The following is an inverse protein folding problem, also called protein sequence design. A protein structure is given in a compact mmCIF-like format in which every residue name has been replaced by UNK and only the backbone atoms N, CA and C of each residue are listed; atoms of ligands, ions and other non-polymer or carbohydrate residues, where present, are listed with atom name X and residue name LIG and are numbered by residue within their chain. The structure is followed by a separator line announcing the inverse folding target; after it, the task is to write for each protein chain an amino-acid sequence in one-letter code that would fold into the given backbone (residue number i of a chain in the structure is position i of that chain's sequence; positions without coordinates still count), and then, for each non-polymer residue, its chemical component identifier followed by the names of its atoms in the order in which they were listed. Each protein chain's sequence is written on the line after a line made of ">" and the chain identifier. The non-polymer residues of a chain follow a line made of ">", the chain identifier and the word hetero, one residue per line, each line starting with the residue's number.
data_IF_319511741057
#
_entry.id   IF_319511741057
#
_cell.length_a   1.000
_cell.length_b   1.000
_cell.length_c   1.000
_cell.angle_alpha   90.00
_cell.angle_beta   90.00
_cell.angle_gamma   90.00
#
_symmetry.space_group_name_H-M   'P 1'
#
loop_
_entity.id
_entity.type
_entity.pdbx_description
1 polymer ?
#
# COMPACT_ATOMS: atom_id res chain seq x y z
N UNK A 1 -25.84 23.04 5.40
CA UNK A 1 -26.92 22.61 4.66
C UNK A 1 -27.57 24.15 4.87
N UNK A 2 -28.25 24.63 3.37
CA UNK A 2 -29.09 25.02 2.97
C UNK A 2 -30.31 24.44 1.75
N UNK A 3 -31.24 24.28 2.74
CA UNK A 3 -32.35 23.95 1.15
C UNK A 3 -33.43 25.10 1.30
N UNK A 4 -33.08 25.32 -0.19
CA UNK A 4 -34.13 26.26 -0.65
C UNK A 4 -35.46 25.70 -0.74
N UNK A 5 -36.53 25.54 0.23
CA UNK A 5 -37.66 25.65 -0.99
C UNK A 5 -38.29 27.13 -0.60
N UNK A 6 -39.31 27.50 -1.86
CA UNK A 6 -39.75 28.55 -1.83
C UNK A 6 -40.77 28.17 -1.30
N UNK A 7 -41.49 28.17 -0.28
CA UNK A 7 -42.55 28.29 0.53
C UNK A 7 -42.49 27.42 2.14
N UNK A 8 -43.47 27.55 3.02
CA UNK A 8 -43.12 28.57 4.31
C UNK A 8 -43.30 27.34 5.58
N UNK A 9 -42.84 26.05 5.38
CA UNK A 9 -42.14 25.51 5.93
C UNK A 9 -40.36 24.70 5.87
N UNK A 10 -39.58 26.00 6.12
CA UNK A 10 -38.11 25.24 6.09
C UNK A 10 -37.77 24.58 7.42
N UNK A 11 -37.92 23.46 7.09
CA UNK A 11 -37.17 22.35 8.14
C UNK A 11 -36.04 22.40 7.52
N UNK A 12 -34.99 22.81 7.86
CA UNK A 12 -33.03 23.38 7.35
C UNK A 12 -32.64 21.83 8.53
N UNK A 13 -32.75 20.85 7.70
CA UNK A 13 -32.01 19.65 8.18
C UNK A 13 -30.42 20.08 7.71
N UNK A 14 -29.37 19.94 8.42
CA UNK A 14 -28.30 19.83 8.11
C UNK A 14 -27.46 18.83 8.19
N UNK A 15 -27.08 18.78 6.90
CA UNK A 15 -25.84 17.10 6.62
C UNK A 15 -24.47 17.69 6.15
N UNK A 16 -23.30 17.14 6.42
CA UNK A 16 -22.58 16.95 5.76
C UNK A 16 -21.63 16.44 4.71
N UNK A 17 -22.62 15.25 4.49
CA UNK A 17 -22.22 13.66 3.37
C UNK A 17 -23.07 14.58 1.51
N UNK A 18 -21.77 14.47 1.16
CA UNK A 18 -21.71 14.90 -0.85
C UNK A 18 -22.53 13.68 -0.97
N UNK A 19 -23.18 12.50 -0.63
CA UNK A 19 -23.70 11.67 -1.47
C UNK A 19 -24.83 11.68 -1.48
N UNK A 20 -25.57 12.44 -0.27
CA UNK A 20 -26.85 12.96 -0.26
C UNK A 20 -27.49 13.36 -1.60
N UNK A 21 -26.43 14.66 -2.13
CA UNK A 21 -27.30 15.48 -3.10
C UNK A 21 -26.90 14.59 -4.47
N UNK A 22 -26.77 13.33 -4.06
CA UNK A 22 -26.90 12.27 -5.69
C UNK A 22 -28.38 11.57 -5.36
N UNK A 23 -28.83 11.72 -4.47
CA UNK A 23 -30.30 11.15 -3.95
C UNK A 23 -31.75 12.37 -3.88
N UNK A 24 -31.49 13.69 -3.94
CA UNK A 24 -32.01 14.37 -4.02
C UNK A 24 -33.10 14.67 -5.59
N UNK A 25 -34.41 14.17 -5.00
CA UNK A 25 -35.19 15.04 -5.98
C UNK A 25 -34.93 16.10 -6.54
N UNK A 26 -35.43 15.63 -8.41
CA UNK A 26 -34.97 16.91 -9.21
C UNK A 26 -35.86 18.18 -9.11
N UNK A 27 -37.28 18.18 -8.45
CA UNK A 27 -37.16 19.67 -7.56
C UNK A 27 -36.16 20.43 -7.06
N UNK A 28 -35.20 20.01 -6.27
CA UNK A 28 -34.37 20.76 -5.72
C UNK A 28 -32.85 21.42 -6.97
N UNK A 29 -33.32 22.49 -6.72
CA UNK A 29 -32.70 23.27 -8.01
C UNK A 29 -30.82 23.60 -7.09
N UNK A 30 -30.81 23.34 -5.90
CA UNK A 30 -29.45 23.80 -5.57
C UNK A 30 -28.82 22.79 -4.33
N UNK A 31 -28.08 21.93 -4.78
CA UNK A 31 -27.39 21.15 -3.49
C UNK A 31 -25.64 21.44 -3.55
N UNK A 32 -25.43 21.58 -2.38
CA UNK A 32 -24.10 22.09 -2.06
C UNK A 32 -23.68 21.24 -1.09
N UNK A 33 -22.21 21.11 -1.38
CA UNK A 33 -21.30 20.56 -2.28
C UNK A 33 -22.01 19.99 -3.65
N UNK A 34 -21.60 20.51 -4.74
CA UNK A 34 -22.25 19.51 -5.62
C UNK A 34 -20.71 18.37 -5.86
N UNK A 35 -20.89 17.36 -5.45
CA UNK A 35 -20.39 16.06 -6.29
C UNK A 35 -19.47 16.66 -7.67
N UNK A 36 -17.79 16.53 -6.81
CA UNK A 36 -17.22 16.90 -8.32
C UNK A 36 -17.10 16.26 -9.54
N UNK A 37 -18.04 16.08 -10.38
CA UNK A 37 -18.66 14.81 -11.38
C UNK A 37 -17.26 14.50 -12.02
N UNK A 38 -15.67 14.82 -11.65
CA UNK A 38 -14.76 14.45 -12.10
C UNK A 38 -14.04 13.59 -10.83
N UNK A 39 -14.80 13.49 -10.08
CA UNK A 39 -14.26 12.07 -9.01
C UNK A 39 -13.83 10.96 -9.13
N UNK A 40 -13.20 10.50 -8.79
CA UNK A 40 -12.83 8.61 -8.68
C UNK A 40 -13.32 8.08 -8.04
N UNK A 41 -14.78 8.47 -7.68
CA UNK A 41 -16.13 7.73 -7.40
C UNK A 41 -16.81 8.54 -7.54
N UNK A 42 -17.96 7.34 -8.49
CA UNK A 42 -19.24 8.51 -8.82
C UNK A 42 -20.84 8.77 -7.54
N UNK A 43 -21.71 9.23 -7.94
CA UNK A 43 -22.89 9.20 -7.40
C UNK A 43 -23.10 7.76 -7.42
N UNK A 44 -22.83 7.30 -9.29
CA UNK A 44 -23.64 5.71 -9.37
C UNK A 44 -22.92 4.96 -9.27
N UNK A 45 -21.50 4.86 -8.74
CA UNK A 45 -20.29 4.01 -8.93
C UNK A 45 -19.10 4.01 -7.41
N UNK A 46 -18.74 2.75 -7.16
CA UNK A 46 -17.55 2.75 -6.07
C UNK A 46 -16.28 3.30 -6.92
N UNK A 47 -15.74 3.06 -7.41
CA UNK A 47 -14.90 3.37 -9.05
C UNK A 47 -16.06 4.00 -10.34
N UNK A 48 -15.06 5.69 -10.02
CA UNK A 48 -16.36 6.12 -10.98
C UNK A 48 -15.68 6.11 -12.72
N UNK A 49 -14.38 5.15 -13.09
CA UNK A 49 -14.11 5.16 -14.12
C UNK A 49 -13.59 4.07 -14.27
N UNK A 50 -14.33 3.17 -15.93
CA UNK A 50 -13.94 1.91 -16.39
C UNK A 50 -12.33 1.41 -16.44
N UNK A 51 -11.82 2.55 -16.26
CA UNK A 51 -10.17 2.20 -16.26
C UNK A 51 -9.73 1.80 -14.68
N UNK A 52 -10.84 2.55 -14.55
CA UNK A 52 -10.22 1.91 -12.33
C UNK A 52 -10.34 0.30 -11.95
N UNK A 53 -11.83 0.80 -12.57
CA UNK A 53 -12.44 -0.63 -12.64
C UNK A 53 -11.71 -1.91 -13.10
N UNK A 54 -10.91 -1.81 -14.58
CA UNK A 54 -10.35 -2.99 -14.91
C UNK A 54 -9.12 -3.29 -14.10
N UNK A 55 -8.05 -1.90 -13.70
CA UNK A 55 -6.96 -1.70 -13.20
C UNK A 55 -7.12 -2.38 -11.73
N UNK A 56 -8.12 -2.45 -11.02
CA UNK A 56 -8.59 -2.94 -9.71
C UNK A 56 -8.21 -4.60 -9.87
N UNK A 57 -9.18 -5.20 -11.24
CA UNK A 57 -8.63 -6.32 -11.46
C UNK A 57 -7.48 -7.08 -11.66
N UNK A 58 -7.00 -6.23 -12.91
CA UNK A 58 -6.03 -6.59 -13.03
C UNK A 58 -4.55 -6.84 -11.82
N UNK A 59 -4.69 -5.78 -11.25
CA UNK A 59 -3.57 -5.77 -10.21
C UNK A 59 -4.01 -6.55 -8.63
N UNK A 60 -4.93 -7.04 -9.02
CA UNK A 60 -5.46 -7.77 -7.81
C UNK A 60 -5.13 -9.34 -8.07
N UNK A 61 -5.77 -9.79 -9.47
CA UNK A 61 -4.88 -11.01 -9.75
C UNK A 61 -3.52 -11.39 -10.14
N UNK A 62 -2.72 -9.98 -10.57
CA UNK A 62 -1.73 -10.31 -10.31
C UNK A 62 -0.78 -10.65 -9.45
N UNK A 63 -1.05 -9.36 -8.52
CA UNK A 63 -0.52 -9.65 -7.12
C UNK A 63 -1.29 -10.59 -6.53
N UNK A 64 -1.89 -11.55 -5.99
CA UNK A 64 -2.65 -12.72 -6.01
C UNK A 64 -1.77 -13.65 -5.97
N UNK A 65 -1.87 -14.13 -7.79
CA UNK A 65 -1.18 -15.17 -8.41
C UNK A 65 0.58 -14.67 -7.83
N UNK A 66 1.17 -13.71 -8.07
CA UNK A 66 2.18 -13.55 -8.16
C UNK A 66 2.61 -13.74 -6.55
N UNK A 67 2.26 -13.05 -5.76
CA UNK A 67 3.00 -13.41 -4.61
C UNK A 67 2.59 -14.88 -3.73
N UNK A 68 1.48 -15.61 -3.92
CA UNK A 68 1.24 -16.94 -3.42
C UNK A 68 2.66 -17.58 -4.24
N UNK A 69 3.21 -17.27 -5.81
CA UNK A 69 4.13 -17.99 -6.06
C UNK A 69 5.44 -17.83 -5.12
N UNK A 70 5.62 -16.34 -5.22
CA UNK A 70 6.31 -16.20 -4.48
C UNK A 70 7.16 -17.33 -2.94
N UNK A 71 5.80 -16.74 -2.34
CA UNK A 71 5.67 -18.02 -0.62
C UNK A 71 5.83 -19.27 -1.17
N UNK A 72 5.35 -19.67 -2.30
CA UNK A 72 5.61 -21.52 -2.75
C UNK A 72 6.90 -21.42 -3.14
N UNK A 73 7.63 -21.03 -4.25
CA UNK A 73 8.98 -21.07 -4.45
C UNK A 73 10.12 -20.50 -3.29
N UNK A 74 9.64 -19.70 -2.15
CA UNK A 74 10.59 -19.62 -1.11
C UNK A 74 10.72 -21.21 0.21
N UNK A 75 9.17 -21.85 -0.03
CA UNK A 75 9.54 -23.27 0.42
C UNK A 75 9.87 -23.69 -0.19
N UNK A 76 9.64 -24.26 -1.62
CA UNK A 76 10.01 -25.40 -1.80
C UNK A 76 11.55 -25.52 -2.35
N UNK A 77 12.18 -24.17 -2.55
CA UNK A 77 13.63 -24.12 -2.69
C UNK A 77 14.83 -24.33 -1.81
N UNK A 78 14.76 -25.43 -0.65
CA UNK A 78 15.59 -25.38 0.58
C UNK A 78 16.78 -25.60 0.20
N UNK A 79 17.50 -25.41 -0.98
CA UNK A 79 18.94 -25.11 -1.17
C UNK A 79 19.23 -23.98 -1.80
N UNK A 80 18.56 -22.59 -1.37
CA UNK A 80 18.79 -21.47 -1.94
C UNK A 80 19.78 -20.85 -1.17
N UNK A 81 21.15 -20.36 -1.29
CA UNK A 81 22.32 -19.84 -0.49
C UNK A 81 21.88 -18.56 0.26
N UNK A 82 20.76 -18.11 -0.13
CA UNK A 82 19.78 -17.28 1.09
C UNK A 82 19.63 -17.42 2.39
N UNK A 83 19.82 -16.24 3.14
CA UNK A 83 19.95 -17.00 4.88
C UNK A 83 17.93 -17.06 5.61
N UNK A 84 17.98 -17.86 6.45
CA UNK A 84 16.86 -18.54 6.57
C UNK A 84 16.35 -16.90 6.93
N UNK A 85 16.52 -16.03 7.62
CA UNK A 85 15.98 -14.88 8.17
C UNK A 85 15.97 -13.89 7.10
N UNK A 86 16.76 -13.87 6.16
CA UNK A 86 16.28 -12.86 4.24
C UNK A 86 15.01 -13.76 3.76
N UNK A 87 14.95 -14.85 3.72
CA UNK A 87 13.74 -15.95 3.43
C UNK A 87 12.53 -15.68 4.03
N UNK A 88 12.23 -15.35 5.45
CA UNK A 88 11.38 -15.26 6.08
C UNK A 88 11.29 -13.62 5.77
N UNK A 89 11.80 -12.41 6.15
CA UNK A 89 11.49 -11.25 5.15
C UNK A 89 10.47 -11.12 4.13
N UNK A 90 11.23 -12.08 3.08
CA UNK A 90 10.76 -11.99 1.84
C UNK A 90 9.45 -12.56 1.30
N UNK A 91 9.30 -13.85 2.64
CA UNK A 91 7.99 -14.08 3.12
C UNK A 91 6.97 -13.13 3.80
N UNK A 92 7.38 -12.73 4.70
CA UNK A 92 6.50 -11.86 5.37
C UNK A 92 5.80 -10.61 4.60
N UNK A 93 7.07 -9.79 3.24
CA UNK A 93 6.51 -8.82 2.76
C UNK A 93 5.51 -9.54 1.60
N UNK A 94 5.77 -10.98 0.97
CA UNK A 94 4.86 -11.40 -0.02
C UNK A 94 3.47 -11.61 0.84
N UNK A 95 3.32 -12.39 2.08
CA UNK A 95 1.92 -12.31 2.90
C UNK A 95 1.42 -10.55 2.90
N UNK A 96 2.10 -9.71 3.44
CA UNK A 96 1.76 -8.26 3.30
C UNK A 96 1.21 -7.85 1.85
N UNK A 97 1.56 -7.76 0.60
CA UNK A 97 1.24 -7.70 -0.85
C UNK A 97 -0.10 -8.18 -1.18
N UNK A 98 0.43 -9.90 -0.51
CA UNK A 98 -1.07 -10.72 -0.59
C UNK A 98 -2.43 -10.54 0.08
N UNK A 99 -2.20 -9.80 0.99
CA UNK A 99 -3.71 -8.99 1.83
C UNK A 99 -3.77 -7.95 1.31
N UNK A 100 -3.26 -7.28 0.44
CA UNK A 100 -3.50 -5.78 -0.35
C UNK A 100 -4.05 -6.83 -1.72
N UNK A 101 -3.78 -7.81 -2.14
CA UNK A 101 -4.75 -7.96 -3.58
C UNK A 101 -5.92 -8.74 -2.34
N UNK A 102 -6.44 -8.84 -1.58
CA UNK A 102 -7.54 -9.29 -0.72
C UNK A 102 -8.27 -8.22 -0.70
N UNK A 103 -7.59 -6.86 -0.42
CA UNK A 103 -8.25 -5.70 -0.02
C UNK A 103 -9.41 -5.01 -1.74
N UNK A 104 -8.18 -5.13 -2.72
CA UNK A 104 -8.56 -5.20 -4.11
C UNK A 104 -9.41 -5.92 -4.58
N UNK A 105 -9.93 -7.17 -4.34
CA UNK A 105 -11.16 -7.90 -3.96
C UNK A 105 -12.23 -7.52 -3.83
N UNK A 106 -11.90 -7.28 -2.62
CA UNK A 106 -13.26 -6.43 -1.71
C UNK A 106 -13.57 -5.11 -2.73
N UNK A 107 -13.03 -4.15 -2.79
CA UNK A 107 -12.97 -3.35 -3.62
C UNK A 107 -14.01 -3.44 -4.94
N UNK A 108 -13.25 -4.67 -5.73
CA UNK A 108 -13.68 -4.99 -6.54
C UNK A 108 -15.42 -5.70 -6.64
N UNK A 109 -15.28 -6.87 -5.89
CA UNK A 109 -16.66 -7.19 -5.82
C UNK A 109 -17.52 -6.15 -5.44
N UNK A 110 -17.44 -5.06 -4.65
CA UNK A 110 -18.24 -4.00 -3.95
C UNK A 110 -18.46 -3.64 -5.03
N UNK A 111 -17.60 -2.92 -6.20
CA UNK A 111 -17.89 -2.26 -7.22
C UNK A 111 -19.37 -2.53 -8.10
N UNK A 112 -18.83 -4.12 -8.45
CA UNK A 112 -20.12 -4.54 -9.01
C UNK A 112 -20.83 -4.81 -8.57
N UNK A 113 -21.74 -5.10 -6.67
CA UNK A 113 -22.65 -5.24 -6.46
C UNK A 113 -23.88 -3.88 -6.19
N UNK A 114 -22.80 -2.61 -5.85
CA UNK A 114 -23.33 -1.75 -5.98
C UNK A 114 -23.17 -0.47 -7.36
N UNK A 115 -22.86 -1.17 -7.95
CA UNK A 115 -23.15 -0.41 -9.94
C UNK A 115 -24.59 -0.11 -9.98
N UNK A 116 -24.18 1.58 -10.44
CA UNK A 116 -25.20 2.28 -10.79
C UNK A 116 -25.97 2.67 -9.84
N UNK A 117 -25.85 2.30 -8.55
CA UNK A 117 -26.87 2.46 -6.84
C UNK A 117 -25.99 3.00 -5.84
N UNK A 118 -24.65 3.36 -6.18
CA UNK A 118 -23.74 3.52 -5.09
C UNK A 118 -24.27 4.24 -3.99
N UNK A 119 -24.90 5.87 -4.24
CA UNK A 119 -25.39 6.48 -3.32
C UNK A 119 -26.41 6.66 -2.83
N UNK A 120 -27.35 5.33 -3.64
CA UNK A 120 -28.58 4.97 -2.20
C UNK A 120 -27.99 4.18 -1.57
N UNK A 121 -27.05 3.27 -1.61
CA UNK A 121 -26.06 2.38 -0.84
C UNK A 121 -25.45 2.67 -0.17
N UNK A 122 -24.92 3.80 -0.28
CA UNK A 122 -23.37 4.22 0.78
C UNK A 122 -23.38 3.81 1.64
N UNK A 123 -24.04 4.06 2.63
CA UNK A 123 -24.13 3.57 4.10
C UNK A 123 -24.13 2.12 4.16
N UNK A 124 -24.92 0.93 3.63
CA UNK A 124 -25.18 0.07 3.63
C UNK A 124 -23.66 -0.72 3.46
N UNK A 125 -23.00 -0.14 2.14
CA UNK A 125 -21.39 -0.16 1.95
C UNK A 125 -20.34 -0.12 2.82
N UNK A 126 -20.66 0.92 2.89
CA UNK A 126 -19.62 1.49 4.24
C UNK A 126 -19.64 0.65 6.29
N UNK A 127 -20.83 0.64 5.97
CA UNK A 127 -20.83 -0.35 7.51
C UNK A 127 -21.04 -1.40 7.72
N UNK A 128 -20.78 -1.81 6.07
CA UNK A 128 -20.71 -3.51 6.22
C UNK A 128 -19.15 -4.13 6.65
N UNK A 129 -19.42 -5.25 7.15
CA UNK A 129 -17.69 -6.06 7.29
C UNK A 129 -16.86 -5.91 6.77
N UNK A 130 -17.51 -5.90 5.41
CA UNK A 130 -16.76 -6.12 4.38
C UNK A 130 -15.58 -4.67 4.17
N UNK A 131 -16.58 -3.61 4.51
CA UNK A 131 -15.80 -2.50 4.04
C UNK A 131 -15.00 -2.39 5.37
N UNK A 132 -15.31 -2.61 6.80
CA UNK A 132 -14.56 -2.85 7.86
C UNK A 132 -13.34 -3.81 7.56
N UNK A 133 -13.24 -5.04 6.89
CA UNK A 133 -12.02 -5.91 6.66
C UNK A 133 -11.43 -5.19 5.88
N UNK A 134 -11.51 -4.04 4.94
CA UNK A 134 -10.98 -3.89 3.53
C UNK A 134 -10.09 -2.59 4.25
N UNK A 135 -10.97 -1.82 5.10
CA UNK A 135 -9.79 -0.73 6.01
C UNK A 135 -8.70 -1.46 6.91
N UNK A 136 -9.09 -2.27 7.22
CA UNK A 136 -7.62 -3.31 7.99
C UNK A 136 -7.10 -4.03 7.32
N UNK A 137 -7.06 -4.05 6.13
CA UNK A 137 -6.28 -5.26 5.14
C UNK A 137 -5.41 -4.09 4.50
N UNK A 138 -6.04 -2.89 4.22
CA UNK A 138 -5.30 -2.22 2.93
C UNK A 138 -4.15 -1.30 4.44
N UNK A 139 -4.62 -0.78 5.43
CA UNK A 139 -3.82 0.02 6.77
C UNK A 139 -3.02 -1.11 7.05
N UNK A 140 -3.31 -2.38 7.12
CA UNK A 140 -1.86 -3.18 7.79
C UNK A 140 -1.13 -3.95 6.54
N UNK A 141 -1.24 -3.91 5.41
CA UNK A 141 -0.55 -4.46 4.07
C UNK A 141 0.27 -3.16 3.48
N UNK A 142 -0.07 -1.67 3.35
CA UNK A 142 0.56 -1.14 3.53
C UNK A 142 1.74 -0.55 4.60
N UNK A 143 1.39 -0.42 5.95
CA UNK A 143 2.50 -0.27 6.83
C UNK A 143 3.12 -1.29 6.84
N UNK A 144 2.90 -2.94 6.96
CA UNK A 144 4.01 -3.85 6.78
C UNK A 144 4.63 -3.66 5.83
N UNK A 145 4.09 -3.81 4.72
CA UNK A 145 5.40 -3.71 3.24
C UNK A 145 6.35 -2.76 3.20
N UNK A 146 6.40 -1.61 3.93
CA UNK A 146 7.02 -0.70 3.82
C UNK A 146 7.92 -0.69 5.30
N UNK A 147 7.51 -1.31 6.05
CA UNK A 147 8.51 -1.73 7.29
C UNK A 147 9.29 -3.42 6.86
N UNK A 148 8.81 -3.87 6.04
CA UNK A 148 9.57 -5.16 5.33
C UNK A 148 10.80 -4.66 4.75
N UNK A 149 10.52 -3.39 3.83
CA UNK A 149 11.76 -2.88 3.24
C UNK A 149 12.53 -2.30 4.13
N UNK A 150 11.97 -1.55 5.28
CA UNK A 150 13.08 -1.16 5.95
C UNK A 150 13.85 -2.56 6.59
N UNK A 151 13.29 -3.80 6.93
CA UNK A 151 14.15 -4.72 7.52
C UNK A 151 15.03 -5.45 6.41
N UNK A 152 14.45 -5.71 5.05
CA UNK A 152 15.54 -6.21 4.15
C UNK A 152 16.33 -4.92 3.77
N UNK A 153 16.26 -3.63 4.28
CA UNK A 153 17.67 -3.14 3.98
C UNK A 153 18.50 -2.83 5.23
N UNK A 154 18.37 -3.22 6.53
CA UNK A 154 18.79 -3.60 7.83
C UNK A 154 19.27 -4.94 7.33
N UNK A 155 18.72 -6.04 6.78
CA UNK A 155 19.69 -6.99 6.87
C UNK A 155 20.63 -6.93 5.46
N UNK A 156 19.88 -6.54 4.30
CA UNK A 156 21.28 -6.13 3.52
C UNK A 156 22.78 -5.83 4.19
N UNK A 157 22.30 -4.73 4.83
CA UNK A 157 23.11 -4.26 5.60
C UNK A 157 24.18 -4.15 6.21
N UNK A 158 23.53 -5.61 7.58
CA UNK A 158 24.40 -6.49 8.18
C UNK A 158 24.59 -7.44 7.73
N UNK A 159 24.69 -8.42 6.45
CA UNK A 159 24.85 -9.41 6.03
C UNK A 159 26.44 -8.45 5.29
N UNK A 160 26.25 -7.29 4.86
CA UNK A 160 27.77 -6.59 3.93
C UNK A 160 28.81 -6.71 5.37
N UNK A 161 28.55 -6.10 6.27
CA UNK A 161 29.39 -5.40 7.25
C UNK A 161 29.89 -6.21 8.15
N UNK A 162 29.22 -7.34 8.34
CA UNK A 162 29.30 -8.95 9.68
C UNK A 162 28.53 -9.90 8.97
N UNK A 163 29.64 -10.47 8.02
CA UNK A 163 29.59 -12.16 7.30
C UNK A 163 29.61 -12.99 8.14
N UNK A 164 30.08 -13.03 9.10
CA UNK A 164 30.34 -14.31 10.11
C UNK A 164 29.56 -13.97 11.12
N UNK A 165 28.50 -13.51 11.70
CA UNK A 165 27.32 -13.01 12.52
C UNK A 165 26.41 -13.80 12.30
N UNK A 166 26.56 -14.87 12.75
CA UNK A 166 25.02 -16.38 11.95
C UNK A 166 24.42 -16.50 12.98
N UNK A 167 24.66 -16.60 14.37
CA UNK A 167 24.34 -17.50 15.07
C UNK A 167 23.12 -17.33 16.13
N UNK A 168 22.63 -15.91 16.31
CA UNK A 168 21.46 -15.55 16.38
C UNK A 168 20.16 -14.97 15.74
N UNK A 169 20.65 -14.63 14.36
CA UNK A 169 19.71 -13.62 13.67
C UNK A 169 18.51 -14.53 13.43
N UNK A 170 18.07 -15.66 12.30
CA UNK A 170 16.61 -16.06 12.51
C UNK A 170 15.92 -15.65 13.50
N UNK A 171 16.28 -16.38 14.69
CA UNK A 171 15.49 -15.96 16.04
C UNK A 171 15.16 -14.58 16.46
N UNK A 172 16.37 -13.70 16.17
CA UNK A 172 15.84 -12.28 16.36
C UNK A 172 14.86 -11.81 15.12
N UNK A 173 15.03 -12.08 14.01
CA UNK A 173 14.25 -11.78 12.71
C UNK A 173 12.84 -12.51 12.79
N UNK A 174 12.54 -13.33 13.18
CA UNK A 174 11.74 -13.99 13.75
C UNK A 174 10.74 -13.32 14.82
N UNK A 175 11.42 -13.48 15.48
CA UNK A 175 11.01 -12.33 17.50
C UNK A 175 10.09 -10.87 16.78
N UNK A 176 11.36 -10.58 15.96
CA UNK A 176 11.12 -8.94 15.33
C UNK A 176 9.39 -8.92 14.71
N UNK A 177 9.57 -9.98 13.11
CA UNK A 177 8.61 -9.86 12.40
C UNK A 177 6.78 -9.76 13.49
N UNK A 178 6.90 -11.02 14.35
CA UNK A 178 5.86 -11.29 15.38
C UNK A 178 5.80 -10.63 16.22
N UNK A 179 6.38 -9.53 16.76
CA UNK A 179 6.21 -7.92 17.24
C UNK A 179 5.84 -7.13 16.52
N UNK A 180 6.35 -7.48 15.14
CA UNK A 180 5.73 -5.86 14.11
C UNK A 180 4.69 -6.02 13.64
N UNK A 181 3.90 -7.40 13.26
CA UNK A 181 2.52 -8.03 12.58
C UNK A 181 1.86 -7.78 13.78
N UNK A 182 2.18 -7.82 15.23
CA UNK A 182 1.20 -8.20 16.21
C UNK A 182 0.97 -6.59 16.26
N UNK A 183 1.95 -5.97 16.68
CA UNK A 183 1.80 -4.04 16.97
C UNK A 183 1.28 -3.21 15.78
N UNK A 184 1.29 -3.76 14.59
CA UNK A 184 0.76 -3.11 13.42
C UNK A 184 -0.71 -3.44 13.49
N UNK A 185 -1.34 -4.70 13.53
CA UNK A 185 -2.60 -5.26 14.20
C UNK A 185 -2.71 -4.25 14.86
N UNK A 186 -2.91 -4.32 16.12
CA UNK A 186 -3.16 -2.98 17.41
C UNK A 186 -3.47 -2.18 17.11
N UNK A 187 -2.44 -1.52 16.54
CA UNK A 187 -2.44 -0.10 16.42
C UNK A 187 -3.68 0.35 14.88
N UNK A 188 -3.63 -0.57 13.90
CA UNK A 188 -4.47 0.03 12.78
C UNK A 188 -5.93 -1.27 13.27
N UNK A 189 -5.86 -1.56 14.03
CA UNK A 189 -7.95 -2.36 15.02
C UNK A 189 -8.22 -1.72 15.40
N UNK A 190 -7.30 -1.00 16.73
CA UNK A 190 -8.01 -0.02 17.74
C UNK A 190 -9.09 1.00 17.14
N UNK A 191 -8.41 1.82 16.43
CA UNK A 191 -9.40 2.84 15.79
C UNK A 191 -10.63 2.30 14.78
N UNK A 192 -10.42 1.11 13.66
CA UNK A 192 -11.39 0.16 13.08
C UNK A 192 -12.25 -0.16 13.78
N UNK A 193 -11.56 -0.92 15.11
CA UNK A 193 -13.12 -1.73 16.12
C UNK A 193 -13.89 -0.68 16.45
N UNK A 194 -13.04 0.67 17.24
CA UNK A 194 -14.28 1.77 17.37
C UNK A 194 -15.18 2.79 16.62
N UNK A 195 -14.72 2.32 15.27
CA UNK A 195 -15.98 3.13 14.45
C UNK A 195 -17.29 1.82 14.26
N UNK A 196 -16.61 0.75 14.74
CA UNK A 196 -17.75 -0.09 14.84
C UNK A 196 -19.24 -0.05 15.48
N UNK A 197 -20.33 -0.24 14.35
CA UNK A 197 -21.94 0.66 14.91
C UNK A 197 -22.21 2.07 15.05
N UNK A 198 -20.39 2.73 14.65
CA UNK A 198 -20.76 4.19 14.55
C UNK A 198 -21.43 4.66 13.04
N UNK A 199 -21.86 6.17 13.34
CA UNK A 199 -22.54 6.97 12.41
C UNK A 199 -21.03 7.22 11.54
N UNK A 200 -21.12 7.37 10.02
CA UNK A 200 -20.33 7.27 8.86
C UNK A 200 -19.18 8.50 9.51
N UNK A 201 -19.69 10.13 9.95
CA UNK A 201 -18.63 10.93 10.79
C UNK A 201 -17.69 10.31 11.55
N UNK A 202 -18.37 9.42 12.42
CA UNK A 202 -17.69 8.88 13.25
C UNK A 202 -16.47 7.56 13.28
N UNK A 203 -16.38 7.20 11.92
CA UNK A 203 -15.55 6.02 11.09
C UNK A 203 -14.46 6.57 10.68
N UNK A 204 -13.26 5.59 10.85
CA UNK A 204 -11.89 5.95 10.45
C UNK A 204 -11.56 6.48 8.90
N UNK A 205 -12.63 5.56 7.90
CA UNK A 205 -13.03 6.13 6.37
C UNK A 205 -13.90 6.46 6.10
N UNK A 206 -14.83 7.71 6.89
CA UNK A 206 -15.51 8.64 7.04
C UNK A 206 -16.99 8.06 5.79
N UNK A 207 -16.33 9.09 4.48
CA UNK A 207 -17.61 8.57 3.39
C UNK A 207 -16.64 7.83 2.05
N UNK A 208 -15.15 7.68 2.63
CA UNK A 208 -14.07 7.27 1.52
C UNK A 208 -14.88 5.71 0.90
N UNK A 209 -15.18 5.70 -0.39
CA UNK A 209 -15.93 4.43 -1.07
C UNK A 209 -15.41 3.38 -1.18
N UNK A 210 -13.99 3.75 -0.86
CA UNK A 210 -12.54 2.26 -0.67
C UNK A 210 -12.18 2.22 0.10
N UNK A 211 -12.97 2.44 1.15
CA UNK A 211 -12.67 2.10 2.68
C UNK A 211 -11.47 2.24 3.14
N UNK A 212 -10.31 3.40 2.59
CA UNK A 212 -9.51 3.75 3.06
C UNK A 212 -9.49 4.98 4.29
N UNK A 213 -8.69 5.02 5.33
CA UNK A 213 -8.71 6.43 6.31
C UNK A 213 -8.68 7.47 5.35
N UNK A 214 -9.85 8.45 5.93
CA UNK A 214 -10.01 9.94 5.25
C UNK A 214 -10.42 10.99 6.63
N UNK A 215 -11.12 10.12 7.59
CA UNK A 215 -11.86 11.27 8.59
C UNK A 215 -10.65 11.95 8.82
N UNK A 216 -10.73 13.04 8.65
CA UNK A 216 -10.13 14.73 8.54
C UNK A 216 -10.38 15.45 9.87
N UNK A 217 -12.07 15.97 9.91
CA UNK A 217 -12.84 16.39 10.84
C UNK A 217 -13.00 15.85 11.99
N UNK A 218 -12.81 14.46 12.58
CA UNK A 218 -12.35 13.73 14.30
C UNK A 218 -11.04 13.99 14.14
N UNK A 219 -10.86 14.55 15.22
CA UNK A 219 -9.56 15.11 15.64
C UNK A 219 -8.88 13.97 16.31
N UNK A 220 -9.70 12.69 16.65
CA UNK A 220 -8.71 11.50 17.16
C UNK A 220 -8.19 10.87 15.92
N UNK A 221 -9.05 10.69 14.62
CA UNK A 221 -8.90 10.38 13.28
C UNK A 221 -7.82 10.85 12.46
N UNK A 222 -8.11 12.24 12.71
CA UNK A 222 -7.13 12.82 12.42
C UNK A 222 -5.75 13.23 12.64
N UNK A 223 -5.34 13.12 13.70
CA UNK A 223 -4.32 12.47 14.24
C UNK A 223 -3.94 10.89 14.48
N UNK A 224 -4.37 10.06 14.38
CA UNK A 224 -4.29 8.83 13.78
C UNK A 224 -3.73 8.50 12.36
N UNK A 225 -4.32 9.10 11.70
CA UNK A 225 -3.65 9.53 10.05
C UNK A 225 -2.77 10.19 10.08
N UNK A 226 -2.33 10.95 10.69
CA UNK A 226 -1.16 11.85 10.86
C UNK A 226 0.35 10.59 11.26
N UNK A 227 -0.25 9.96 12.60
CA UNK A 227 0.84 9.59 12.54
C UNK A 227 1.38 8.12 12.22
N UNK A 228 0.03 7.32 11.56
CA UNK A 228 0.37 6.78 10.19
C UNK A 228 0.88 6.80 8.75
N UNK A 229 0.80 8.08 8.19
CA UNK A 229 1.62 8.74 7.38
C UNK A 229 3.25 9.16 7.83
N UNK A 230 3.36 9.61 9.04
CA UNK A 230 4.39 10.09 9.53
C UNK A 230 5.48 8.53 9.63
N UNK A 231 4.93 7.24 10.22
CA UNK A 231 4.98 6.24 10.76
C UNK A 231 5.80 5.78 9.30
N UNK A 232 4.70 5.94 8.05
CA UNK A 232 5.36 5.09 6.57
C UNK A 232 6.41 6.31 6.01
N UNK A 233 6.54 7.48 6.11
CA UNK A 233 7.96 8.79 5.75
C UNK A 233 9.12 8.08 6.64
N UNK A 234 8.86 7.74 8.06
CA UNK A 234 10.02 7.67 8.43
C UNK A 234 10.51 6.24 8.18
N UNK A 235 10.08 5.33 7.81
CA UNK A 235 10.36 4.12 7.40
C UNK A 235 11.29 4.50 6.41
N UNK A 236 10.12 4.91 5.36
CA UNK A 236 10.92 5.17 3.86
C UNK A 236 12.45 5.86 4.38
N UNK A 237 12.25 7.08 4.29
CA UNK A 237 13.48 8.00 5.18
C UNK A 237 14.85 7.10 5.44
N UNK A 238 14.34 6.23 6.35
CA UNK A 238 15.42 5.25 7.36
C UNK A 238 15.95 4.39 5.91
N UNK A 239 14.94 3.69 5.52
CA UNK A 239 15.32 2.49 4.67
C UNK A 239 16.66 3.31 3.52
N UNK A 240 16.22 4.83 2.73
CA UNK A 240 16.76 5.32 2.41
C UNK A 240 18.44 5.62 2.46
N UNK A 241 18.35 5.62 4.13
CA UNK A 241 19.60 6.01 4.62
C UNK A 241 20.62 5.27 4.88
N UNK A 242 19.77 3.70 5.04
CA UNK A 242 20.73 2.68 5.35
C UNK A 242 21.11 2.26 3.93
N UNK A 243 20.26 2.24 2.59
CA UNK A 243 20.67 1.69 1.57
C UNK A 243 21.78 2.60 1.13
N UNK A 244 21.94 3.93 1.39
CA UNK A 244 23.13 4.73 0.95
C UNK A 244 24.33 4.59 1.65
N UNK A 245 24.45 3.83 2.75
CA UNK A 245 24.81 3.26 3.99
C UNK A 245 26.35 1.88 3.15
N UNK A 246 24.93 0.90 2.64
CA UNK A 246 25.21 -0.09 2.04
C UNK A 246 25.92 -0.13 0.42
N UNK A 247 25.32 1.06 0.29
CA UNK A 247 26.31 1.51 -1.61
C UNK A 247 27.30 2.01 -0.79
N UNK A 248 27.70 2.83 0.04
CA UNK A 248 29.03 3.36 0.58
C UNK A 248 30.10 2.01 0.65
N UNK A 249 29.76 0.98 1.84
CA UNK A 249 30.12 0.34 2.01
C UNK A 249 30.57 -0.62 1.29
N UNK A 250 29.76 -0.99 0.03
CA UNK A 250 30.07 -1.85 -0.73
C UNK A 250 31.01 -1.36 -2.16
N UNK A 251 31.13 0.16 -2.38
CA UNK A 251 31.52 0.73 -3.41
C UNK A 251 33.29 1.20 -2.60
N UNK A 252 33.38 1.04 -1.40
CA UNK A 252 35.13 0.81 -1.07
C UNK A 252 35.36 -0.63 -0.88
N UNK A 253 34.70 -1.91 -0.59
CA UNK A 253 34.71 -2.83 -0.49
C UNK A 253 35.63 -3.61 -2.15
N UNK A 254 35.18 -2.90 -2.95
CA UNK A 254 35.28 -3.08 -4.64
C UNK A 254 36.78 -2.98 -4.82
N UNK A 255 37.39 -1.48 -4.34
CA UNK A 255 38.63 -1.31 -4.64
C UNK A 255 39.81 -2.19 -4.00
N UNK A 256 39.43 -3.10 -2.78
CA UNK A 256 40.06 -3.90 -2.24
C UNK A 256 39.92 -5.53 -2.24
N UNK A 257 40.29 -6.03 -3.70
CA UNK A 257 40.44 -7.40 -3.81
C UNK A 257 39.25 -7.40 -4.60
N UNK A 258 39.00 -8.50 -5.94
CA UNK A 258 37.79 -9.10 -6.48
C UNK A 258 37.63 -10.17 -5.97
N UNK A 259 36.73 -10.64 -5.53
CA UNK A 259 36.52 -11.80 -5.26
C UNK A 259 34.92 -12.46 -5.99
N UNK A 260 34.61 -13.97 -6.50
CA UNK A 260 33.70 -14.12 -7.04
C UNK A 260 32.26 -13.94 -5.86
N UNK A 261 32.57 -14.26 -4.63
CA UNK A 261 31.44 -14.13 -3.85
C UNK A 261 30.81 -12.70 -2.94
N UNK A 262 32.37 -11.63 -3.59
CA UNK A 262 31.84 -10.07 -3.36
C UNK A 262 30.90 -9.77 -4.51
N UNK A 263 31.41 -9.88 -5.82
CA UNK A 263 30.68 -9.91 -6.47
C UNK A 263 29.20 -10.38 -6.69
N UNK A 264 28.65 -11.22 -6.69
CA UNK A 264 27.45 -11.91 -6.07
C UNK A 264 26.65 -10.50 -4.87
N UNK A 265 27.08 -10.44 -3.69
CA UNK A 265 26.52 -9.63 -2.67
C UNK A 265 25.85 -8.29 -3.53
N UNK A 266 27.13 -7.65 -4.56
CA UNK A 266 27.03 -6.46 -5.31
C UNK A 266 26.17 -6.32 -6.46
N UNK A 267 25.87 -7.91 -7.39
CA UNK A 267 24.46 -7.75 -8.31
C UNK A 267 23.07 -8.04 -7.25
N UNK A 268 23.39 -8.37 -5.71
CA UNK A 268 22.17 -8.16 -4.97
C UNK A 268 21.69 -7.02 -4.37
N UNK A 269 22.92 -6.57 -4.17
CA UNK A 269 22.30 -5.12 -3.71
C UNK A 269 21.82 -4.13 -4.63
N UNK A 270 22.52 -4.01 -6.30
CA UNK A 270 22.11 -3.49 -6.53
C UNK A 270 20.60 -3.72 -7.39
N UNK A 271 20.20 -5.09 -7.40
CA UNK A 271 18.85 -5.93 -7.90
C UNK A 271 17.76 -4.71 -6.62
N UNK A 272 18.61 -4.82 -5.12
CA UNK A 272 17.26 -3.98 -4.16
C UNK A 272 17.31 -2.88 -4.36
N UNK A 273 18.38 -1.97 -4.85
CA UNK A 273 17.99 -0.64 -5.35
C UNK A 273 16.77 -0.61 -6.41
N UNK A 274 16.74 -1.21 -6.87
CA UNK A 274 15.67 -1.45 -8.16
C UNK A 274 14.08 -1.59 -7.60
N UNK A 275 14.36 -2.74 -6.81
CA UNK A 275 13.37 -2.73 -5.71
C UNK A 275 12.74 -1.18 -5.24
N UNK A 276 13.98 -0.91 -4.15
CA UNK A 276 13.17 0.26 -3.52
C UNK A 276 13.17 1.65 -4.12
N UNK A 277 13.53 1.70 -5.17
CA UNK A 277 13.40 2.78 -6.08
C UNK A 277 11.81 2.79 -6.64
N UNK A 278 11.76 1.12 -7.77
CA UNK A 278 10.64 1.79 -7.73
C UNK A 278 9.58 1.59 -6.93
N UNK A 279 9.72 1.10 -5.50
CA UNK A 279 8.67 1.06 -4.67
C UNK A 279 8.40 2.62 -4.11
N UNK A 280 9.21 3.53 -3.55
CA UNK A 280 9.83 4.65 -3.38
C UNK A 280 8.44 5.54 -4.38
N UNK A 281 9.17 5.82 -5.54
CA UNK A 281 8.38 6.02 -6.86
C UNK A 281 6.60 5.89 -7.24
N UNK A 282 6.50 4.67 -6.49
CA UNK A 282 5.16 4.77 -5.87
C UNK A 282 4.60 5.04 -5.17
N UNK A 283 4.85 5.36 -3.93
CA UNK A 283 4.28 6.10 -2.94
C UNK A 283 4.80 7.66 -2.80
N UNK A 284 5.57 7.95 -3.36
CA UNK A 284 5.67 9.98 -3.35
C UNK A 284 4.60 10.21 -3.90
N UNK A 285 3.94 9.81 -4.77
CA UNK A 285 2.79 10.73 -4.78
C UNK A 285 1.17 10.72 -3.83
N UNK A 286 1.65 9.44 -3.46
CA UNK A 286 0.62 9.43 -2.20
C UNK A 286 1.00 10.54 -0.60
N UNK A 287 2.82 10.10 -0.38
CA UNK A 287 3.07 10.85 0.52
C UNK A 287 2.80 12.21 0.34
N UNK A 288 2.76 12.54 -1.06
CA UNK A 288 2.79 14.48 -1.10
C UNK A 288 1.20 14.59 -1.13
N UNK A 289 0.26 13.97 -1.35
CA UNK A 289 -1.33 14.52 -1.20
C UNK A 289 -1.53 14.41 0.07
N UNK A 290 -0.92 13.44 0.90
CA UNK A 290 -1.34 13.11 2.19
C UNK A 290 -0.94 14.01 2.79
N UNK A 291 0.71 14.56 2.76
CA UNK A 291 0.69 16.00 3.23
C UNK A 291 0.25 16.85 2.65
N UNK A 292 -0.36 17.72 1.95
CA UNK A 292 -0.89 18.41 1.20
C UNK A 292 -2.45 18.50 1.69
N UNK A 293 -2.92 17.57 1.86
CA UNK A 293 -4.42 17.21 2.28
C UNK A 293 -4.10 17.23 4.18
N UNK A 294 -3.18 17.46 5.18
CA UNK A 294 -3.05 17.74 6.37
C UNK A 294 -2.86 19.29 6.86
N UNK A 295 -2.16 19.72 5.61
CA UNK A 295 -1.65 21.19 5.51
C UNK A 295 -3.13 22.05 5.51
N UNK A 296 -3.82 21.54 4.18
CA UNK A 296 -4.72 22.40 3.80
C UNK A 296 -6.36 22.13 4.10
N UNK A 297 -6.56 21.24 5.20
CA UNK A 297 -7.26 20.82 5.89
C UNK A 297 -8.21 19.97 4.64
N UNK A 298 -8.05 19.99 3.03
CA UNK A 298 -9.27 19.59 2.49
C UNK A 298 -8.11 18.31 1.35
N UNK A 299 -8.80 17.15 1.31
CA UNK A 299 -8.56 16.53 0.34
C UNK A 299 -8.80 16.68 -0.82
N UNK A 300 -7.95 16.15 -1.85
CA UNK A 300 -8.35 16.25 -3.21
C UNK A 300 -8.42 14.69 -3.77
N UNK A 301 -10.06 13.97 -3.09
CA UNK A 301 -10.13 12.64 -3.26
C UNK A 301 -9.63 12.24 -4.61
N UNK A 302 -9.61 13.22 -5.91
CA UNK A 302 -9.57 12.48 -6.77
C UNK A 302 -8.19 11.92 -7.09
N UNK A 303 -6.77 13.00 -6.65
CA UNK A 303 -5.76 12.18 -6.66
C UNK A 303 -5.13 11.21 -5.29
N UNK A 304 -5.84 11.42 -4.45
CA UNK A 304 -6.16 10.19 -3.47
C UNK A 304 -6.41 8.52 -3.64
N UNK A 305 -7.42 8.73 -4.44
CA UNK A 305 -8.35 7.44 -5.05
C UNK A 305 -7.53 6.93 -6.03
N UNK A 306 -7.10 7.62 -7.01
CA UNK A 306 -6.15 7.52 -8.11
C UNK A 306 -4.78 6.99 -7.67
N UNK A 307 -4.43 7.36 -6.92
CA UNK A 307 -3.00 7.04 -6.34
C UNK A 307 -2.96 5.30 -5.29
N UNK A 308 -3.84 5.19 -4.47
CA UNK A 308 -4.70 4.12 -3.45
C UNK A 308 -5.10 3.13 -4.51
N UNK A 309 -5.74 3.24 -5.52
CA UNK A 309 -6.30 1.76 -6.62
C UNK A 309 -4.74 2.13 -7.59
N UNK A 310 -4.30 2.60 -7.81
CA UNK A 310 -3.43 2.32 -9.35
C UNK A 310 -1.44 2.60 -8.35
N UNK A 311 -1.37 3.27 -7.78
CA UNK A 311 -0.12 3.53 -7.46
C UNK A 311 0.43 2.28 -6.19
N UNK A 312 -0.44 2.08 -5.36
CA UNK A 312 -0.70 1.42 -3.77
C UNK A 312 -0.34 -0.63 -4.63
N UNK A 313 -1.50 -0.55 -5.60
CA UNK A 313 -1.51 -1.60 -5.83
C UNK A 313 -0.15 -2.52 -6.86
N UNK A 314 0.20 -1.70 -7.77
CA UNK A 314 1.31 -1.65 -8.79
C UNK A 314 2.78 -2.15 -7.92
N UNK A 315 2.69 -1.58 -7.10
CA UNK A 315 4.33 -2.11 -6.27
C UNK A 315 3.72 -3.56 -5.80
N UNK A 316 3.02 -3.72 -5.18
CA UNK A 316 2.96 -5.00 -4.50
C UNK A 316 3.00 -6.01 -5.54
N UNK A 317 2.30 -5.66 -7.29
CA UNK A 317 2.14 -6.82 -7.91
C UNK A 317 3.53 -6.68 -8.79
N UNK A 318 4.52 -5.91 -8.82
CA UNK A 318 5.48 -5.74 -9.25
C UNK A 318 6.47 -6.68 -8.60
N UNK A 319 7.14 -6.63 -7.02
CA UNK A 319 7.94 -6.98 -6.22
C UNK A 319 7.69 -9.10 -6.58
N UNK A 320 6.54 -9.77 -6.68
CA UNK A 320 6.79 -10.94 -7.45
C UNK A 320 8.06 -11.05 -8.65
N UNK A 321 7.89 -10.34 -9.55
CA UNK A 321 8.56 -10.00 -10.98
C UNK A 321 9.82 -9.91 -10.42
N UNK A 322 10.44 -8.90 -9.64
CA UNK A 322 11.70 -8.16 -9.67
C UNK A 322 12.22 -9.62 -8.62
N UNK A 323 11.49 -10.38 -7.80
CA UNK A 323 12.15 -11.31 -7.21
C UNK A 323 11.99 -12.43 -7.66
N UNK A 324 11.23 -13.00 -8.76
CA UNK A 324 11.30 -14.02 -9.42
C UNK A 324 12.43 -13.80 -10.57
N UNK A 325 12.14 -12.85 -11.87
CA UNK A 325 12.89 -12.29 -12.99
C UNK A 325 13.82 -12.22 -12.73
N UNK A 326 14.15 -11.70 -12.10
CA UNK A 326 16.49 -11.43 -11.56
C UNK A 326 16.66 -12.82 -10.65
N UNK A 327 16.05 -14.32 -10.91
CA UNK A 327 17.04 -15.27 -10.66
C UNK A 327 17.64 -15.09 -11.62
N UNK A 328 18.99 -15.66 -10.79
CA UNK A 328 20.43 -16.14 -11.22
C UNK A 328 20.53 -16.81 -12.84
N UNK A 329 19.32 -17.25 -13.46
CA UNK A 329 19.29 -17.68 -15.05
C UNK A 329 19.15 -16.43 -15.92
N UNK A 330 18.36 -15.31 -15.85
CA UNK A 330 18.14 -14.52 -16.76
C UNK A 330 19.00 -13.65 -16.46
N UNK A 331 20.05 -13.05 -15.49
CA UNK A 331 21.21 -12.50 -15.74
C UNK A 331 22.03 -13.19 -15.94
N UNK A 332 22.62 -14.35 -15.97
CA UNK A 332 23.46 -15.14 -16.46
C UNK A 332 23.35 -15.26 -17.96
N UNK A 333 21.88 -15.45 -18.38
CA UNK A 333 21.56 -15.04 -19.64
C UNK A 333 22.29 -13.63 -20.35
N UNK A 334 21.72 -13.07 -19.40
CA UNK A 334 22.07 -10.97 -19.87
C UNK A 334 23.79 -10.58 -19.84
N UNK A 335 24.46 -11.45 -19.17
CA UNK A 335 25.36 -11.24 -18.98
C UNK A 335 26.16 -11.93 -19.64
N UNK A 336 25.42 -13.14 -20.57
CA UNK A 336 26.66 -14.40 -21.29
C UNK A 336 26.48 -13.64 -22.47
N UNK A 337 24.94 -13.06 -22.55
CA UNK A 337 24.80 -12.03 -24.40
C UNK A 337 26.02 -10.79 -24.44
N UNK A 338 25.89 -10.10 -22.88
CA UNK A 338 26.60 -8.91 -23.52
C UNK A 338 28.23 -9.36 -23.42
N UNK A 339 28.51 -10.50 -23.22
CA UNK A 339 30.09 -11.49 -23.15
C UNK A 339 30.49 -11.65 -25.03
N UNK A 340 29.08 -12.30 -25.14
CA UNK A 340 29.36 -12.60 -26.63
C UNK A 340 29.10 -11.42 -27.49
N UNK A 341 28.88 -10.62 -26.95
CA UNK A 341 28.55 -8.87 -28.07
C UNK A 341 29.81 -8.20 -27.94
N UNK A 342 30.62 -8.32 -26.84
CA UNK A 342 32.42 -8.14 -26.79
C UNK A 342 33.35 -8.59 -26.85
N UNK A 343 32.60 -9.74 -28.01
CA UNK A 343 34.02 -10.94 -28.12
C UNK A 343 33.87 -11.20 -29.94
N UNK A 344 32.77 -10.08 -30.31
CA UNK A 344 32.78 -10.40 -31.59
C UNK A 344 33.21 -8.95 -32.22
#
# INVERSE_FOLDING_TARGET
>A
MLFYIFNPISVIRASSRAYLCCTVPAKITACTPVPDLDSASSCENILAHTSLQLAVWVMGITAFVGNILVMFKIRANKDRKTSKATDLVFNSLALSDFLMSIYLFIIAVGDIIYRDRYAQYAEEWLSSPACVIASFLVCTSSLMSVSMMLFIAIDRYSLVVNPFSSDGRYKRTKTSLLIGWLLTCIFVGVPIIMGINETGDMRLYQFSSICSPSNLDNTFYSGWIAVFVALQIICWISTVIIYLFLLMTVGKSQRSVRSNARSRNYAIAIRISLILITDLVAWLPIYAISVIALINGTINIFVLQFAVILAIPLNSAINPYIYTATGTACFLRLTTITSKKSSS
#
